data_IF_589328790840
#
_entry.id   IF_589328790840
#
_cell.length_a   1.000
_cell.length_b   1.000
_cell.length_c   1.000
_cell.angle_alpha   90.00
_cell.angle_beta   90.00
_cell.angle_gamma   90.00
#
_symmetry.space_group_name_H-M   'P 1'
#
loop_
_entity.id
_entity.type
_entity.pdbx_description
1 polymer ?
#
# COMPACT_ATOMS: atom_id res chain seq x y z
N UNK A 1 19.36 -2.94 -10.44
CA UNK A 1 18.82 -4.34 -10.70
C UNK A 1 19.69 -5.70 -10.68
N UNK A 2 20.50 -5.57 -12.16
CA UNK A 2 21.04 -6.23 -12.46
C UNK A 2 22.19 -6.92 -11.69
N UNK A 3 22.66 -6.38 -10.96
CA UNK A 3 24.04 -6.32 -10.20
C UNK A 3 23.49 -7.45 -8.36
N UNK A 4 22.12 -7.15 -8.56
CA UNK A 4 21.86 -8.27 -7.55
C UNK A 4 21.61 -9.47 -7.98
N UNK A 5 21.37 -9.61 -8.61
CA UNK A 5 21.79 -10.99 -9.39
C UNK A 5 22.76 -11.81 -9.13
N UNK A 6 23.86 -11.26 -9.66
CA UNK A 6 25.21 -12.00 -9.62
C UNK A 6 26.03 -11.35 -7.86
N UNK A 7 25.02 -11.38 -7.17
CA UNK A 7 25.89 -10.85 -6.06
C UNK A 7 25.30 -12.15 -4.69
N UNK A 8 26.33 -12.30 -3.88
CA UNK A 8 26.21 -13.82 -3.01
C UNK A 8 25.60 -13.29 -1.99
N UNK A 9 24.68 -14.35 -1.95
CA UNK A 9 23.50 -14.21 -0.76
C UNK A 9 24.53 -13.87 0.84
N UNK A 10 24.43 -13.11 1.31
CA UNK A 10 24.53 -13.06 2.73
C UNK A 10 24.38 -14.28 3.76
N UNK A 11 25.31 -14.23 4.53
CA UNK A 11 25.09 -15.80 5.25
C UNK A 11 25.61 -15.28 6.97
N UNK A 12 24.44 -14.93 7.29
CA UNK A 12 24.69 -15.00 8.95
C UNK A 12 24.31 -16.45 10.07
N UNK A 13 25.48 -16.63 10.65
CA UNK A 13 25.92 -17.59 11.52
C UNK A 13 24.78 -17.96 12.76
N UNK A 14 23.86 -16.74 12.91
CA UNK A 14 23.14 -16.82 13.78
C UNK A 14 21.59 -16.66 13.60
N UNK A 15 21.66 -16.40 11.89
CA UNK A 15 20.19 -15.99 10.97
C UNK A 15 19.13 -17.38 11.62
N UNK A 16 18.05 -16.84 11.53
CA UNK A 16 16.79 -18.32 11.78
C UNK A 16 16.62 -17.93 10.29
N UNK A 17 17.06 -18.83 8.93
CA UNK A 17 17.37 -18.81 7.79
C UNK A 17 15.17 -19.25 7.26
N UNK A 18 14.90 -19.58 7.81
CA UNK A 18 12.85 -20.17 7.77
C UNK A 18 12.24 -18.77 7.88
N UNK A 19 12.79 -18.36 8.93
CA UNK A 19 11.71 -17.04 9.54
C UNK A 19 12.31 -15.68 8.49
N UNK A 20 13.76 -16.00 8.00
CA UNK A 20 14.38 -15.05 7.31
C UNK A 20 13.57 -14.74 5.95
N UNK A 21 13.72 -16.10 5.31
CA UNK A 21 13.24 -16.21 3.59
C UNK A 21 11.17 -16.42 4.00
N UNK A 22 10.60 -16.66 4.51
CA UNK A 22 9.63 -16.86 5.11
C UNK A 22 9.23 -14.85 4.95
N UNK A 23 9.95 -14.12 5.78
CA UNK A 23 9.35 -12.59 5.52
C UNK A 23 9.84 -12.20 4.28
N UNK A 24 11.15 -12.18 4.00
CA UNK A 24 11.35 -11.80 2.74
C UNK A 24 10.54 -12.23 1.47
N UNK A 25 9.96 -13.65 1.41
CA UNK A 25 8.94 -13.86 0.47
C UNK A 25 7.72 -13.39 0.20
N UNK A 26 7.19 -13.24 1.67
CA UNK A 26 5.95 -12.64 2.12
C UNK A 26 5.40 -11.54 1.53
N UNK A 27 6.15 -10.09 1.47
CA UNK A 27 5.98 -8.98 0.91
C UNK A 27 5.77 -9.22 -0.35
N UNK A 28 6.57 -9.48 -1.40
CA UNK A 28 6.05 -9.87 -2.98
C UNK A 28 5.16 -10.42 -3.22
N UNK A 29 4.78 -11.65 -2.22
CA UNK A 29 3.62 -12.88 -2.54
C UNK A 29 2.19 -11.21 -1.89
N UNK A 30 2.03 -11.23 -0.96
CA UNK A 30 1.40 -10.51 -0.48
C UNK A 30 0.42 -9.40 -1.38
N UNK A 31 1.80 -8.44 -1.97
CA UNK A 31 1.70 -7.87 -3.19
C UNK A 31 0.86 -7.96 -4.60
N UNK A 32 1.08 -9.64 -4.55
CA UNK A 32 0.91 -10.04 -6.04
C UNK A 32 -0.83 -10.33 -5.66
N UNK A 33 -1.00 -11.09 -4.11
CA UNK A 33 -2.15 -11.13 -3.96
C UNK A 33 -3.35 -10.14 -3.76
N UNK A 34 -2.87 -9.13 -3.00
CA UNK A 34 -3.65 -7.89 -3.33
C UNK A 34 -4.13 -7.20 -4.82
N UNK A 35 -3.50 -7.45 -5.62
CA UNK A 35 -3.83 -7.12 -7.15
C UNK A 35 -5.00 -8.05 -7.81
N UNK A 36 -5.26 -9.29 -7.33
CA UNK A 36 -6.08 -9.97 -8.10
C UNK A 36 -7.53 -9.56 -7.89
N UNK A 37 -8.17 -9.00 -6.25
CA UNK A 37 -9.51 -8.42 -6.64
C UNK A 37 -9.33 -7.07 -7.44
N UNK A 38 -8.35 -6.53 -8.24
CA UNK A 38 -8.38 -5.22 -8.50
C UNK A 38 -8.91 -5.59 -10.11
N UNK A 39 -9.81 -4.55 -10.12
CA UNK A 39 -10.96 -4.75 -11.72
C UNK A 39 -10.03 -4.10 -12.60
N UNK A 40 -9.68 -4.91 -13.48
CA UNK A 40 -9.02 -4.15 -14.90
C UNK A 40 -9.92 -4.41 -16.20
N UNK A 41 -10.56 -3.08 -16.83
CA UNK A 41 -11.23 -2.82 -17.60
C UNK A 41 -13.19 -3.59 -17.56
N UNK A 42 -13.42 -3.74 -16.06
CA UNK A 42 -14.68 -4.55 -15.01
C UNK A 42 -14.34 -5.57 -15.35
N UNK A 43 -13.33 -6.55 -15.07
CA UNK A 43 -13.38 -7.73 -15.13
C UNK A 43 -11.49 -7.44 -13.50
N UNK A 44 -12.43 -8.32 -12.70
CA UNK A 44 -11.27 -8.79 -12.23
C UNK A 44 -10.79 -10.05 -12.07
N UNK A 45 -9.34 -10.90 -11.76
CA UNK A 45 -8.97 -12.13 -11.48
C UNK A 45 -10.08 -12.94 -10.55
N UNK A 46 -10.07 -11.92 -9.07
CA UNK A 46 -10.94 -12.82 -7.83
C UNK A 46 -11.59 -11.71 -7.66
N UNK A 47 -13.10 -11.84 -8.22
CA UNK A 47 -13.92 -10.68 -7.65
C UNK A 47 -14.68 -11.29 -6.78
N UNK A 48 -14.26 -10.57 -5.76
CA UNK A 48 -14.50 -11.24 -4.02
C UNK A 48 -16.13 -10.16 -3.72
N UNK A 49 -16.94 -10.61 -2.66
CA UNK A 49 -17.70 -9.77 -2.52
C UNK A 49 -16.91 -8.68 -0.95
N UNK A 50 -15.93 -9.38 -0.97
CA UNK A 50 -15.01 -8.61 0.24
C UNK A 50 -13.77 -8.08 -0.17
N UNK A 51 -13.77 -7.86 -1.58
CA UNK A 51 -12.60 -7.25 -2.12
C UNK A 51 -11.51 -6.18 -1.44
N UNK A 52 -12.55 -5.36 -0.87
CA UNK A 52 -11.95 -3.78 -0.16
C UNK A 52 -11.03 -4.48 1.36
N UNK A 53 -11.87 -5.83 1.89
CA UNK A 53 -10.98 -6.36 3.25
C UNK A 53 -9.50 -7.14 2.56
N UNK A 54 -10.49 -7.83 1.60
CA UNK A 54 -9.04 -8.98 1.04
C UNK A 54 -7.54 -7.85 0.78
N UNK A 55 -8.11 -6.95 0.10
CA UNK A 55 -6.96 -5.51 -0.18
C UNK A 55 -6.16 -5.48 1.25
N UNK A 56 -6.75 -5.11 2.15
CA UNK A 56 -6.52 -4.71 3.56
C UNK A 56 -5.57 -5.87 4.47
N UNK A 57 -6.15 -6.84 4.45
CA UNK A 57 -5.31 -7.97 4.82
C UNK A 57 -4.34 -8.80 4.07
N UNK A 58 -4.14 -8.44 3.29
CA UNK A 58 -3.32 -8.51 2.12
C UNK A 58 -1.49 -7.56 2.60
N UNK A 59 -2.15 -6.42 2.60
CA UNK A 59 -1.35 -5.33 3.25
C UNK A 59 -0.59 -5.51 4.62
N UNK A 60 -1.63 -5.99 5.85
CA UNK A 60 -1.60 -6.38 7.05
C UNK A 60 -0.36 -7.58 6.75
N UNK A 61 -0.83 -8.60 5.83
CA UNK A 61 0.53 -9.67 5.93
C UNK A 61 1.83 -8.86 5.98
N UNK A 62 1.94 -8.06 4.67
CA UNK A 62 2.97 -7.71 4.65
C UNK A 62 4.09 -6.99 6.07
N UNK A 63 3.20 -6.62 7.27
CA UNK A 63 3.42 -6.44 8.53
C UNK A 63 4.42 -7.11 8.89
N UNK A 64 3.58 -8.56 8.89
CA UNK A 64 4.45 -10.12 9.72
C UNK A 64 5.48 -9.96 8.55
N UNK A 65 5.10 -10.18 7.12
CA UNK A 65 6.50 -10.54 5.83
C UNK A 65 7.84 -9.49 6.55
N UNK A 66 8.10 -8.54 6.92
CA UNK A 66 8.78 -7.23 6.88
C UNK A 66 9.38 -7.52 8.76
N UNK A 67 8.21 -7.46 9.36
CA UNK A 67 8.83 -8.02 10.87
C UNK A 67 9.77 -9.10 10.80
N UNK A 68 9.15 -10.19 9.81
CA UNK A 68 9.82 -11.57 9.69
C UNK A 68 11.36 -11.50 9.00
N UNK A 69 11.63 -10.60 8.34
CA UNK A 69 12.15 -9.85 7.49
C UNK A 69 13.47 -9.76 8.12
N UNK A 70 12.99 -8.77 9.14
CA UNK A 70 13.75 -7.93 10.72
C UNK A 70 14.01 -8.49 11.83
N UNK A 71 13.64 -9.57 11.80
CA UNK A 71 13.85 -10.68 12.93
C UNK A 71 14.49 -11.62 12.55
N UNK A 72 14.48 -12.19 11.70
CA UNK A 72 15.09 -13.70 11.01
C UNK A 72 16.57 -13.92 11.14
N UNK A 73 17.00 -12.44 10.48
CA UNK A 73 18.45 -12.24 10.42
C UNK A 73 19.01 -12.51 11.90
N UNK A 74 18.60 -12.09 13.03
CA UNK A 74 19.60 -11.74 14.11
C UNK A 74 20.40 -10.74 14.22
N UNK A 75 20.22 -9.80 13.76
CA UNK A 75 20.86 -8.66 13.80
C UNK A 75 20.12 -7.38 14.34
N UNK A 76 20.31 -6.53 15.21
CA UNK A 76 20.02 -5.81 15.79
C UNK A 76 19.31 -4.59 14.88
N UNK A 77 20.16 -3.87 13.74
CA UNK A 77 19.62 -2.91 13.01
C UNK A 77 18.42 -3.40 11.73
N UNK A 78 18.35 -4.71 11.65
CA UNK A 78 17.51 -5.27 10.98
C UNK A 78 16.31 -5.55 11.84
N UNK A 79 16.37 -5.73 12.95
CA UNK A 79 15.62 -5.99 13.72
C UNK A 79 14.89 -4.82 13.99
N UNK A 80 15.30 -3.87 14.84
CA UNK A 80 14.95 -1.99 14.82
C UNK A 80 14.21 -2.01 13.22
N UNK A 81 14.68 -2.04 12.22
CA UNK A 81 14.02 -1.86 10.96
C UNK A 81 12.51 -2.35 10.85
N UNK A 82 11.99 -3.69 11.21
CA UNK A 82 11.19 -3.96 11.28
C UNK A 82 10.48 -3.55 12.44
N UNK A 83 10.83 -3.08 13.41
CA UNK A 83 10.03 -2.38 14.43
C UNK A 83 9.45 -0.86 13.88
N UNK A 84 10.50 -0.52 13.45
CA UNK A 84 9.71 0.53 12.40
C UNK A 84 9.02 1.18 11.65
N UNK A 85 9.02 -0.97 10.87
CA UNK A 85 7.76 -0.86 10.49
C UNK A 85 6.51 -1.01 10.71
N UNK A 86 6.67 -1.70 11.96
CA UNK A 86 5.23 -1.72 12.65
C UNK A 86 4.59 -0.94 13.32
N UNK A 87 5.64 -0.04 13.50
CA UNK A 87 5.37 1.72 14.65
C UNK A 87 4.53 2.14 13.55
N UNK A 88 5.27 2.49 12.00
CA UNK A 88 4.88 3.29 10.84
C UNK A 88 3.12 2.53 10.05
N UNK A 89 3.03 1.47 10.44
CA UNK A 89 1.59 0.33 10.10
C UNK A 89 0.99 1.03 11.06
N UNK A 90 0.91 1.34 12.48
CA UNK A 90 0.33 1.29 13.24
C UNK A 90 -0.32 2.84 12.77
N UNK A 91 0.47 3.28 12.59
CA UNK A 91 0.54 5.30 12.42
C UNK A 91 -0.63 5.03 10.94
N UNK A 92 -0.15 4.74 9.91
CA UNK A 92 -1.23 4.43 9.06
C UNK A 92 -2.24 3.70 8.19
N UNK A 93 -2.87 2.64 9.44
CA UNK A 93 -3.54 1.72 8.86
C UNK A 93 -5.35 2.27 9.49
N UNK A 94 -5.23 2.42 10.56
CA UNK A 94 -6.06 3.68 11.05
C UNK A 94 -7.12 4.32 9.88
N UNK A 95 -6.44 5.65 9.79
CA UNK A 95 -6.70 6.35 8.36
C UNK A 95 -6.85 5.42 7.49
N UNK A 96 -5.93 4.61 6.90
CA UNK A 96 -6.48 3.95 5.89
C UNK A 96 -7.22 3.17 5.73
N UNK A 97 -7.55 2.87 6.80
CA UNK A 97 -9.02 1.71 6.97
C UNK A 97 -10.38 2.73 6.50
N UNK A 98 -10.46 4.29 7.18
CA UNK A 98 -11.42 5.08 7.05
C UNK A 98 -11.54 5.56 5.74
N UNK A 99 -10.18 5.38 5.00
CA UNK A 99 -10.25 5.91 3.38
C UNK A 99 -10.85 5.01 2.74
N UNK A 100 -10.11 3.40 3.14
CA UNK A 100 -11.33 1.91 2.21
C UNK A 100 -12.78 2.41 2.26
N UNK A 101 -13.12 2.80 4.07
CA UNK A 101 -14.52 2.64 4.32
C UNK A 101 -15.48 3.58 3.82
N UNK A 102 -14.87 4.82 3.70
CA UNK A 102 -15.61 5.91 3.07
C UNK A 102 -15.75 5.62 1.71
N UNK A 103 -14.52 4.84 0.63
CA UNK A 103 -15.43 4.04 -0.53
C UNK A 103 -16.51 3.60 -0.49
N UNK A 104 -16.31 2.08 0.34
CA UNK A 104 -17.02 1.24 0.52
C UNK A 104 -18.77 1.90 1.12
N UNK A 105 -18.79 2.55 1.64
CA UNK A 105 -20.08 2.93 2.55
C UNK A 105 -20.29 4.24 1.44
N UNK A 106 -20.12 4.86 0.44
CA UNK A 106 -20.11 5.64 -0.46
C UNK A 106 -21.04 4.40 -1.97
N UNK A 107 -20.48 3.39 -2.19
CA UNK A 107 -21.47 2.55 -3.04
C UNK A 107 -21.94 1.43 -2.39
N UNK A 108 -22.15 1.15 -0.96
CA UNK A 108 -22.75 0.39 -0.33
C UNK A 108 -22.35 -1.21 -0.34
N UNK A 109 -21.14 -1.17 -0.72
CA UNK A 109 -20.56 -2.39 -1.38
C UNK A 109 -19.09 -2.90 -0.77
N UNK A 110 -18.52 -3.91 -0.60
CA UNK A 110 -17.38 -4.21 -0.26
C UNK A 110 -16.80 -5.11 -1.78
N UNK A 111 -17.13 -4.63 -2.46
CA UNK A 111 -16.79 -5.76 -3.73
C UNK A 111 -16.08 -4.33 -4.32
N UNK A 112 -15.22 -4.42 -5.10
CA UNK A 112 -14.39 -3.30 -5.46
C UNK A 112 -15.10 -3.15 -6.82
N UNK A 113 -15.34 -3.94 -7.55
CA UNK A 113 -16.04 -3.82 -8.69
C UNK A 113 -17.56 -2.92 -8.64
N UNK A 114 -18.35 -2.97 -8.08
CA UNK A 114 -19.43 -2.25 -7.19
C UNK A 114 -19.01 -0.90 -7.05
N UNK A 115 -18.16 -0.20 -6.22
CA UNK A 115 -17.18 0.85 -5.96
C UNK A 115 -17.04 1.32 -7.29
N UNK A 116 -16.47 0.86 -7.95
CA UNK A 116 -16.04 1.32 -9.12
C UNK A 116 -17.30 1.77 -10.28
N UNK A 117 -18.48 1.66 -10.22
CA UNK A 117 -19.64 1.32 -10.64
C UNK A 117 -20.62 2.76 -10.27
N UNK A 118 -20.46 2.54 -9.06
CA UNK A 118 -21.07 3.79 -8.05
C UNK A 118 -20.21 4.93 -8.70
N UNK A 119 -19.38 5.44 -9.13
CA UNK A 119 -18.92 6.54 -9.51
C UNK A 119 -19.13 6.94 -11.09
N UNK A 120 -20.25 6.41 -11.89
CA UNK A 120 -20.72 6.76 -12.84
C UNK A 120 -21.32 7.98 -13.46
N UNK A 121 -21.72 8.84 -11.94
CA UNK A 121 -21.70 10.54 -12.45
C UNK A 121 -20.66 11.07 -12.22
N UNK A 122 -19.96 10.81 -10.61
CA UNK A 122 -18.97 11.66 -10.33
C UNK A 122 -17.95 10.92 -9.53
N UNK A 123 -16.92 11.42 -9.76
CA UNK A 123 -15.86 9.85 -9.05
C UNK A 123 -15.62 10.44 -7.77
N UNK A 124 -15.41 10.02 -6.75
CA UNK A 124 -15.14 9.55 -5.05
C UNK A 124 -13.95 10.74 -5.19
N UNK A 125 -12.82 10.86 -5.45
CA UNK A 125 -11.86 11.62 -5.58
C UNK A 125 -12.51 13.38 -5.62
N UNK A 126 -13.44 13.51 -5.93
CA UNK A 126 -13.84 14.82 -6.10
C UNK A 126 -14.52 15.31 -5.16
N UNK A 127 -15.31 14.57 -4.67
CA UNK A 127 -15.99 14.73 -3.38
C UNK A 127 -15.67 14.06 -2.29
N UNK A 128 -14.66 13.10 -2.03
CA UNK A 128 -13.60 13.00 -0.68
C UNK A 128 -12.29 12.98 -1.18
N UNK A 129 -12.17 14.15 -1.68
CA UNK A 129 -10.54 14.57 -1.68
C UNK A 129 -9.46 14.05 -0.52
N UNK A 130 -10.40 14.30 1.19
CA UNK A 130 -9.59 13.79 2.02
C UNK A 130 -9.07 12.09 1.90
N UNK A 131 -10.46 11.34 1.59
CA UNK A 131 -10.05 10.01 2.01
C UNK A 131 -9.02 9.74 0.84
N UNK A 132 -9.22 9.71 -0.61
CA UNK A 132 -8.40 10.31 -1.52
C UNK A 132 -6.84 10.07 -1.21
N UNK A 133 -6.34 11.69 -0.85
CA UNK A 133 -5.14 11.75 -0.44
C UNK A 133 -4.51 10.66 0.66
N UNK A 134 -5.12 10.93 1.63
CA UNK A 134 -4.50 9.54 3.15
C UNK A 134 -5.01 8.76 2.37
N UNK A 135 -5.68 7.75 1.80
CA UNK A 135 -5.26 6.62 0.50
C UNK A 135 -3.84 6.91 0.06
N UNK A 136 -3.85 7.55 -0.71
CA UNK A 136 -2.52 7.67 -1.62
C UNK A 136 -1.14 8.40 -0.45
N UNK A 137 -1.35 8.73 0.68
CA UNK A 137 -0.38 8.45 1.39
C UNK A 137 0.25 7.19 2.14
N UNK A 138 -1.47 6.31 2.77
CA UNK A 138 -0.92 4.98 2.72
C UNK A 138 -0.29 4.00 1.91
N UNK A 139 -0.90 4.49 0.43
CA UNK A 139 -0.19 3.55 -0.85
C UNK A 139 1.38 3.97 -0.50
N UNK A 140 2.00 5.04 -0.32
CA UNK A 140 3.67 5.34 -0.02
C UNK A 140 3.83 4.53 1.13
N UNK A 141 3.36 4.71 1.99
CA UNK A 141 3.74 4.12 3.84
C UNK A 141 3.74 2.97 3.39
N UNK A 142 2.71 2.06 3.68
CA UNK A 142 2.38 0.55 3.36
C UNK A 142 3.97 0.22 2.24
N UNK A 143 4.20 0.48 1.21
CA UNK A 143 5.34 0.33 -0.29
C UNK A 143 6.83 0.75 0.53
N UNK A 144 6.64 1.28 1.81
CA UNK A 144 7.89 1.91 2.27
C UNK A 144 8.89 2.15 1.18
N UNK A 145 8.68 3.16 0.56
CA UNK A 145 9.41 4.06 -0.62
C UNK A 145 9.34 5.61 0.21
N UNK A 146 10.37 6.21 -0.80
CA UNK A 146 10.59 7.61 -0.72
C UNK A 146 10.64 8.18 0.94
N UNK A 147 9.05 8.97 0.83
CA UNK A 147 9.30 9.42 2.70
C UNK A 147 8.97 8.40 3.45
N UNK A 148 8.68 7.60 3.21
CA UNK A 148 8.31 6.27 4.17
C UNK A 148 8.92 5.22 4.30
N UNK A 149 10.58 5.16 3.53
CA UNK A 149 11.77 4.35 3.93
C UNK A 149 12.36 4.48 4.77
N UNK A 150 12.56 5.03 6.00
CA UNK A 150 12.78 4.80 7.12
C UNK A 150 13.01 3.57 7.66
N UNK A 151 12.00 2.41 7.53
CA UNK A 151 12.02 0.74 7.52
C UNK A 151 13.10 0.00 6.75
N UNK A 152 13.11 0.50 5.29
CA UNK A 152 14.37 -0.03 4.64
C UNK A 152 15.47 0.03 4.96
N UNK A 153 15.84 1.49 5.49
CA UNK A 153 17.13 1.92 6.29
C UNK A 153 18.21 1.44 4.78
N UNK A 154 17.80 2.60 4.18
CA UNK A 154 18.95 2.56 2.67
C UNK A 154 19.91 3.92 3.20
N UNK A 155 19.82 4.64 4.34
CA UNK A 155 20.59 5.76 5.33
C UNK A 155 21.97 4.59 6.24
N UNK A 156 22.49 5.62 7.37
CA UNK A 156 23.86 5.07 8.02
C UNK A 156 22.62 5.01 9.16
N UNK A 157 21.61 5.12 9.52
CA UNK A 157 20.28 4.33 10.27
C UNK A 157 20.43 2.63 10.45
N UNK A 158 20.55 1.97 9.00
CA UNK A 158 20.34 0.86 8.25
C UNK A 158 19.07 0.48 8.55
N UNK A 159 18.67 -0.45 8.52
CA UNK A 159 17.35 -1.42 8.32
C UNK A 159 16.99 -3.01 7.94
N UNK A 160 15.96 -2.86 7.21
CA UNK A 160 15.77 -4.49 7.00
C UNK A 160 16.45 -4.61 5.77
N UNK A 161 16.84 -3.79 4.75
CA UNK A 161 17.59 -4.25 3.38
C UNK A 161 19.20 -4.05 4.32
N UNK A 162 19.54 -3.71 4.88
CA UNK A 162 20.89 -3.88 5.78
C UNK A 162 21.27 -4.92 5.86
N UNK A 163 21.00 -6.12 6.03
CA UNK A 163 21.47 -7.55 5.98
C UNK A 163 21.05 -8.32 4.79
N UNK A 164 19.88 -8.29 3.91
CA UNK A 164 19.66 -8.62 2.56
C UNK A 164 20.51 -8.17 1.66
N UNK A 165 20.74 -9.24 1.00
CA UNK A 165 21.82 -9.37 -0.61
C UNK A 165 21.61 -10.28 -1.52
N UNK A 166 21.95 -10.17 -2.41
CA UNK A 166 21.56 -11.09 -3.57
C UNK A 166 20.33 -10.96 -4.10
N UNK A 167 19.57 -12.31 -4.41
CA UNK A 167 18.00 -12.59 -4.33
C UNK A 167 16.87 -12.04 -3.53
N UNK A 168 17.19 -12.06 -1.97
CA UNK A 168 16.67 -11.71 -0.81
C UNK A 168 16.33 -10.30 -0.72
N UNK A 169 17.25 -9.19 -1.43
CA UNK A 169 17.27 -8.18 -1.55
C UNK A 169 16.38 -7.77 -3.00
N UNK A 170 16.53 -8.57 -3.57
CA UNK A 170 15.81 -7.56 -4.87
C UNK A 170 14.23 -8.55 -4.57
N UNK A 171 13.79 -9.67 -4.14
CA UNK A 171 12.59 -10.02 -3.65
C UNK A 171 11.97 -8.60 -2.76
N UNK A 172 12.86 -8.31 -1.66
CA UNK A 172 12.05 -6.58 -1.16
C UNK A 172 11.96 -5.58 -1.75
N UNK A 173 12.42 -6.05 -2.65
CA UNK A 173 12.49 -4.44 -3.73
C UNK A 173 11.77 -4.67 -4.79
N UNK A 174 12.14 -5.93 -5.19
CA UNK A 174 10.44 -6.38 -6.33
C UNK A 174 9.23 -5.95 -5.39
N UNK A 175 9.37 -6.63 -4.33
CA UNK A 175 7.48 -6.59 -3.30
C UNK A 175 7.45 -5.07 -2.81
N UNK A 176 8.29 -3.71 -2.66
CA UNK A 176 8.12 -2.44 -2.25
C UNK A 176 7.71 -1.71 -3.51
N UNK A 177 7.85 -2.11 -5.27
CA UNK A 177 7.77 -1.85 -6.13
C UNK A 177 6.17 -2.30 -6.76
N UNK A 178 6.01 -3.45 -6.35
CA UNK A 178 4.94 -3.99 -6.76
C UNK A 178 3.17 -3.59 -5.83
N UNK A 179 3.92 -3.37 -4.12
CA UNK A 179 2.80 -2.49 -3.82
C UNK A 179 2.63 -1.41 -3.72
N UNK A 180 3.82 -0.54 -4.74
CA UNK A 180 3.14 0.92 -4.83
C UNK A 180 2.33 0.54 -6.04
N UNK A 181 2.58 -0.19 -7.14
CA UNK A 181 1.85 -0.55 -8.53
C UNK A 181 0.51 -0.83 -8.03
N UNK A 182 0.27 -1.76 -7.14
CA UNK A 182 -0.85 -2.61 -6.59
C UNK A 182 -1.78 -1.33 -5.79
N UNK A 183 -1.19 -0.80 -5.29
CA UNK A 183 -1.99 0.74 -4.40
C UNK A 183 -1.97 1.65 -5.54
N UNK A 184 -1.70 2.02 -6.28
CA UNK A 184 -1.82 2.92 -7.50
C UNK A 184 -3.19 2.19 -8.45
N UNK A 185 -3.17 1.14 -8.79
CA UNK A 185 -4.08 0.11 -9.34
C UNK A 185 -5.49 0.01 -8.65
N UNK A 186 -5.27 0.13 -7.33
CA UNK A 186 -6.53 0.01 -6.46
C UNK A 186 -6.77 1.34 -6.10
N UNK A 187 -6.08 2.44 -6.52
CA UNK A 187 -6.63 3.51 -6.66
C UNK A 187 -7.66 3.85 -7.47
N UNK A 188 -7.52 3.39 -8.66
CA UNK A 188 -9.03 3.53 -9.60
C UNK A 188 -10.02 3.54 -9.48
N UNK A 189 -10.18 1.94 -9.43
CA UNK A 189 -11.72 1.69 -8.75
C UNK A 189 -12.20 1.85 -7.57
N UNK A 190 -11.42 2.76 -6.68
CA UNK A 190 -11.81 3.30 -5.39
C UNK A 190 -12.27 4.66 -5.75
N UNK A 191 -11.63 5.39 -6.37
CA UNK A 191 -12.07 6.81 -6.26
C UNK A 191 -11.84 7.17 -7.80
N UNK A 192 -10.95 6.90 -8.87
CA UNK A 192 -11.61 7.75 -10.42
C UNK A 192 -12.57 6.97 -11.23
N UNK A 193 -13.60 6.22 -10.66
CA UNK A 193 -14.59 5.55 -11.18
C UNK A 193 -13.74 4.00 -12.37
N UNK A 194 -12.93 3.55 -11.91
CA UNK A 194 -12.36 2.46 -12.69
C UNK A 194 -12.33 2.43 -14.25
N UNK A 195 -12.52 1.34 -15.13
CA UNK A 195 -12.29 1.60 -16.62
C UNK A 195 -13.21 2.54 -17.17
N UNK A 196 -14.17 3.43 -16.81
CA UNK A 196 -15.02 4.03 -17.20
C UNK A 196 -14.45 5.27 -17.96
N UNK A 197 -14.82 6.16 -19.34
CA UNK A 197 -13.94 7.28 -19.80
C UNK A 197 -14.98 6.85 -20.92
N UNK A 198 -14.88 8.21 -22.09
CA UNK A 198 -15.21 8.14 -23.36
C UNK A 198 -14.38 7.69 -24.27
N UNK A 199 -14.44 7.03 -25.99
CA UNK A 199 -13.87 6.52 -26.67
C UNK A 199 -12.73 5.74 -26.65
N UNK A 200 -12.12 5.09 -25.17
CA UNK A 200 -11.20 3.91 -24.94
C UNK A 200 -11.66 2.69 -24.05
N UNK A 201 -11.49 2.05 -24.79
CA UNK A 201 -11.83 0.53 -24.00
C UNK A 201 -11.36 0.55 -22.39
N UNK A 202 -12.79 -0.10 -21.57
CA UNK A 202 -12.17 -0.21 -20.53
C UNK A 202 -11.24 -0.01 -19.39
N UNK A 203 -10.56 -1.12 -19.96
CA UNK A 203 -8.92 -1.57 -19.92
C UNK A 203 -7.68 -0.34 -19.83
N UNK A 204 -8.01 0.07 -20.92
CA UNK A 204 -6.63 1.28 -21.57
C UNK A 204 -7.63 2.42 -20.92
N UNK A 205 -8.48 2.87 -20.34
CA UNK A 205 -8.69 3.64 -19.03
C UNK A 205 -8.02 3.62 -17.98
N UNK A 206 -8.04 1.86 -17.35
CA UNK A 206 -8.00 1.73 -16.10
C UNK A 206 -6.36 2.08 -16.24
N UNK A 207 -5.51 1.57 -16.99
CA UNK A 207 -4.20 1.46 -17.66
C UNK A 207 -3.95 2.98 -17.39
N UNK A 208 -4.66 3.90 -17.69
CA UNK A 208 -4.26 4.99 -18.12
C UNK A 208 -4.38 6.05 -16.86
N UNK A 209 -5.56 5.61 -16.41
CA UNK A 209 -5.49 6.30 -14.92
C UNK A 209 -4.27 5.45 -13.84
N UNK A 210 -3.77 3.91 -13.83
CA UNK A 210 -3.09 3.80 -12.66
C UNK A 210 -1.82 4.29 -13.12
N UNK A 211 -1.52 4.10 -14.45
CA UNK A 211 -0.33 5.24 -14.74
C UNK A 211 -0.31 6.39 -14.17
N UNK A 212 -1.13 7.43 -14.49
CA UNK A 212 -1.42 8.90 -14.17
C UNK A 212 -1.41 8.72 -12.74
N UNK A 213 -1.83 7.77 -11.56
CA UNK A 213 -1.65 7.73 -10.24
C UNK A 213 -0.28 7.23 -10.24
N UNK A 214 0.43 6.31 -10.48
CA UNK A 214 1.98 6.05 -10.44
C UNK A 214 2.83 6.86 -10.49
N UNK A 215 2.61 7.63 -11.76
CA UNK A 215 3.36 8.28 -12.10
C UNK A 215 3.56 9.95 -11.10
N UNK A 216 2.31 10.33 -10.37
CA UNK A 216 2.01 11.22 -9.16
C UNK A 216 2.86 10.84 -8.15
N UNK A 217 2.62 9.10 -7.93
CA UNK A 217 3.18 8.92 -6.62
C UNK A 217 5.15 8.91 -6.79
N UNK A 218 5.15 8.53 -7.51
CA UNK A 218 6.70 8.45 -7.92
C UNK A 218 7.36 10.09 -7.86
N UNK A 219 6.28 10.98 -8.39
CA UNK A 219 6.64 12.26 -8.68
C UNK A 219 7.06 12.93 -7.27
N UNK A 220 5.98 12.10 -6.09
CA UNK A 220 6.15 12.57 -4.38
C UNK A 220 7.71 11.73 -4.25
N UNK A 221 7.58 10.34 -4.15
CA UNK A 221 8.83 9.94 -3.81
C UNK A 221 9.60 10.84 -4.32
N UNK A 222 10.12 11.16 -5.21
CA UNK A 222 11.40 12.06 -5.35
C UNK A 222 11.78 13.14 -4.94
N UNK A 223 10.27 14.09 -4.61
CA UNK A 223 10.31 15.45 -3.86
C UNK A 223 10.19 15.91 -2.67
N UNK A 224 9.55 14.65 -2.26
CA UNK A 224 9.49 14.49 -0.73
C UNK A 224 10.69 13.51 0.25
N UNK A 225 11.10 14.80 1.35
CA UNK A 225 12.11 13.80 2.40
C UNK A 225 11.64 12.87 2.97
N UNK A 226 13.01 12.08 3.75
CA UNK A 226 12.30 11.24 4.77
C UNK A 226 11.51 11.41 6.17
N UNK A 227 10.41 11.21 6.15
CA UNK A 227 9.98 11.20 7.33
C UNK A 227 10.50 10.16 8.55
N UNK A 228 10.74 10.99 9.51
CA UNK A 228 10.63 9.88 10.48
C UNK A 228 9.46 9.37 11.46
N UNK A 229 9.19 8.32 11.69
CA UNK A 229 8.29 7.71 11.81
C UNK A 229 7.54 8.00 12.93
N UNK A 230 7.91 8.96 14.50
CA UNK A 230 7.62 9.08 15.28
C UNK A 230 6.90 10.72 15.13
N UNK A 231 7.11 11.09 14.10
CA UNK A 231 6.77 12.15 13.31
C UNK A 231 5.08 11.94 12.61
N UNK A 232 5.25 11.07 12.09
CA UNK A 232 4.31 10.55 11.46
C UNK A 232 3.31 10.04 12.02
N UNK A 233 3.65 9.21 12.97
CA UNK A 233 2.62 8.84 14.46
C UNK A 233 2.15 9.76 15.23
N UNK A 234 2.35 10.87 15.69
CA UNK A 234 1.62 11.98 16.02
C UNK A 234 0.81 12.66 14.77
N UNK A 235 1.64 13.03 13.75
CA UNK A 235 0.83 13.56 12.76
C UNK A 235 -0.51 12.72 12.20
N UNK A 236 -0.63 11.32 12.11
CA UNK A 236 -1.69 10.57 12.02
C UNK A 236 -2.55 10.49 13.11
N UNK A 237 -1.89 10.10 13.75
CA UNK A 237 -3.72 9.76 14.93
C UNK A 237 -4.07 11.75 15.45
N UNK A 238 -3.09 12.98 15.25
CA UNK A 238 -3.86 14.08 15.62
C UNK A 238 -4.55 14.34 14.70
N UNK A 239 -4.08 14.22 13.16
CA UNK A 239 -5.16 14.95 12.35
C UNK A 239 -5.20 14.13 11.52
N UNK A 240 -4.63 12.84 10.98
CA UNK A 240 -5.48 12.28 9.69
C UNK A 240 -6.68 11.38 10.28
N UNK A 241 -6.42 10.80 11.57
CA UNK A 241 -7.88 9.96 12.11
C UNK A 241 -8.78 11.07 11.87
N UNK A 242 -8.35 11.99 12.85
CA UNK A 242 -10.19 12.96 13.09
C UNK A 242 -10.30 13.25 11.59
N UNK A 243 -9.79 13.51 10.81
CA UNK A 243 -9.97 13.95 9.33
C UNK A 243 -10.76 13.31 8.45
N UNK A 244 -10.22 11.83 8.48
CA UNK A 244 -10.91 10.45 7.69
C UNK A 244 -12.03 10.38 8.53
N UNK A 245 -12.49 10.60 9.96
CA UNK A 245 -13.31 10.17 10.57
C UNK A 245 -15.01 11.29 10.29
N UNK A 246 -14.37 12.58 10.14
CA UNK A 246 -14.99 13.20 9.39
C UNK A 246 -15.74 12.92 8.39
N UNK A 247 -14.14 12.59 7.39
CA UNK A 247 -14.80 11.85 5.51
C UNK A 247 -16.06 11.22 5.18
N UNK A 248 -15.28 9.92 6.52
CA UNK A 248 -16.30 8.38 6.67
C UNK A 248 -18.09 9.12 6.89
N UNK A 249 -18.28 10.49 8.06
CA UNK A 249 -19.77 11.05 7.99
C UNK A 249 -20.19 10.85 6.96
N UNK A 250 -19.44 11.80 6.18
CA UNK A 250 -20.22 12.55 5.05
C UNK A 250 -20.93 11.13 3.94
N UNK A 251 -20.01 10.22 3.47
CA UNK A 251 -21.07 9.37 2.32
C UNK A 251 -22.24 8.54 3.47
N UNK A 252 -21.90 8.31 4.94
CA UNK A 252 -22.81 7.87 5.92
C UNK A 252 -24.28 8.43 6.14
N UNK A 253 -23.87 9.80 6.39
CA UNK A 253 -25.34 10.69 6.47
C UNK A 253 -25.92 10.88 5.27
N UNK A 254 -25.25 10.69 3.84
CA UNK A 254 -25.98 11.38 2.13
C UNK A 254 -26.62 9.49 2.12
N UNK A 255 -26.30 8.32 2.65
CA UNK A 255 -26.68 6.81 2.33
C UNK A 255 -28.05 6.80 3.19
N UNK A 256 -27.90 7.16 4.15
CA UNK A 256 -28.87 7.26 5.69
C UNK A 256 -29.86 7.97 5.06
N UNK A 257 -29.82 9.57 4.79
CA UNK A 257 -30.93 10.15 4.46
C UNK A 257 -31.52 9.96 2.75
N UNK A 258 -31.06 8.77 2.10
CA UNK A 258 -31.96 8.53 0.89
C UNK A 258 -33.23 7.56 1.97
#
# INVERSE_FOLDING_TARGET
MPRLLGAQPRRLPAADRLLWRLGVVTVPVAAVLSALVIPFGGTAVADLSVGVVWFNAMEVLTWAGLWLAGWGPNAAFSLIGGYRFVAQGLAYELPLMFALISAATAAESLRVGDIAQAQHGLWFAVWMPVAFAVYLAGVLAFSFLGPFRYPAGEDVAAGVLGETSGADRLLLEAGRWLWLTSGAAMAVPLYLGGGAGPGLPGWAWSALKTLAVLAGLVWVLRRMPVVRADRYVEFAWVVLVPLTLVQVLVPALLVLGR
#
